data_IF_994171992741
#
_entry.id   IF_994171992741
#
_cell.length_a   1.000
_cell.length_b   1.000
_cell.length_c   1.000
_cell.angle_alpha   90.00
_cell.angle_beta   90.00
_cell.angle_gamma   90.00
#
_symmetry.space_group_name_H-M   'P 1'
#
loop_
_entity.id
_entity.type
_entity.pdbx_description
1 polymer ?
#
# COMPACT_ATOMS: atom_id res chain seq x y z
N UNK A 1 1.14 36.61 14.36
CA UNK A 1 2.92 36.65 13.16
C UNK A 1 2.93 35.16 12.36
N UNK A 2 1.69 34.94 11.68
CA UNK A 2 2.87 34.78 10.51
C UNK A 2 3.68 33.69 10.26
N UNK A 3 2.97 32.22 9.93
CA UNK A 3 3.61 31.43 9.65
C UNK A 3 3.37 29.90 9.22
N UNK A 4 2.30 29.15 8.46
CA UNK A 4 1.80 28.18 7.96
C UNK A 4 0.92 28.06 6.85
N UNK A 5 0.75 28.85 5.65
CA UNK A 5 0.39 29.04 4.50
C UNK A 5 1.57 28.78 3.69
N UNK A 6 1.37 27.79 2.65
CA UNK A 6 2.04 27.19 1.45
C UNK A 6 2.48 25.68 1.53
N UNK A 7 1.48 25.01 0.95
CA UNK A 7 1.68 23.47 1.07
C UNK A 7 0.29 22.57 1.00
N UNK A 8 -0.42 22.94 0.09
CA UNK A 8 -1.74 22.69 -0.70
C UNK A 8 -2.26 23.19 -1.71
N UNK A 9 -2.15 22.44 -2.64
CA UNK A 9 -2.08 22.95 -4.38
C UNK A 9 -2.58 21.19 -4.91
N UNK A 10 -2.30 20.02 -5.04
CA UNK A 10 -2.32 19.10 -5.92
C UNK A 10 -3.53 18.46 -6.16
N UNK A 11 -4.13 17.46 -5.04
CA UNK A 11 -5.22 17.02 -5.22
C UNK A 11 -6.60 17.39 -5.36
N UNK A 12 -7.09 19.24 -5.45
CA UNK A 12 -7.63 20.09 -5.43
C UNK A 12 -8.06 20.08 -6.90
N UNK A 13 -6.94 20.17 -7.81
CA UNK A 13 -6.80 19.82 -9.02
C UNK A 13 -7.58 18.80 -9.72
N UNK A 14 -6.84 17.82 -9.16
CA UNK A 14 -7.52 16.65 -9.68
C UNK A 14 -8.94 16.76 -9.55
N UNK A 15 -9.57 16.91 -8.35
CA UNK A 15 -11.16 16.20 -7.37
C UNK A 15 -11.97 17.81 -8.50
N UNK A 16 -11.11 19.01 -8.54
CA UNK A 16 -12.38 19.77 -9.12
C UNK A 16 -12.41 19.64 -10.67
N UNK A 17 -11.20 18.65 -11.48
CA UNK A 17 -11.54 18.54 -12.72
C UNK A 17 -12.24 17.26 -13.01
N UNK A 18 -12.28 16.53 -12.77
CA UNK A 18 -12.67 14.77 -12.48
C UNK A 18 -14.28 14.33 -12.41
N UNK A 19 -15.13 14.97 -13.52
CA UNK A 19 -16.41 14.75 -13.51
C UNK A 19 -16.47 13.02 -13.55
N UNK A 20 -15.97 12.46 -13.52
CA UNK A 20 -15.55 11.07 -13.66
C UNK A 20 -16.34 10.30 -12.25
N UNK A 21 -15.64 10.88 -11.28
CA UNK A 21 -15.47 10.74 -9.72
C UNK A 21 -16.69 10.95 -9.30
N UNK A 22 -17.95 11.82 -9.55
CA UNK A 22 -18.91 12.32 -8.60
C UNK A 22 -19.49 11.41 -8.41
N UNK A 23 -20.34 11.45 -7.13
CA UNK A 23 -21.06 10.54 -6.95
C UNK A 23 -20.50 8.65 -6.53
N UNK A 24 -19.06 8.81 -6.71
CA UNK A 24 -18.41 7.51 -7.10
C UNK A 24 -17.75 6.96 -5.27
N UNK A 25 -17.10 5.49 -5.26
CA UNK A 25 -16.95 5.39 -4.23
C UNK A 25 -15.26 4.79 -4.18
N UNK A 26 -14.07 5.66 -4.15
CA UNK A 26 -12.82 4.32 -4.65
C UNK A 26 -12.56 4.26 -2.85
N UNK A 27 -11.41 2.71 -3.03
CA UNK A 27 -11.04 2.32 -2.00
C UNK A 27 -9.21 1.86 -2.14
N UNK A 28 -8.49 1.70 -1.16
CA UNK A 28 -7.29 0.96 -1.05
C UNK A 28 -7.68 0.27 -0.16
N UNK A 29 -6.82 -1.06 -0.60
CA UNK A 29 -6.27 -2.16 0.60
C UNK A 29 -5.06 -2.33 0.17
N UNK A 30 -4.51 -3.06 1.37
CA UNK A 30 -3.13 -4.14 1.98
C UNK A 30 -2.21 -3.05 2.39
N UNK A 31 -2.31 -1.45 2.56
CA UNK A 31 -1.53 -0.81 3.12
C UNK A 31 -0.39 -1.60 4.15
N UNK A 32 1.07 -0.55 3.70
CA UNK A 32 1.83 -1.04 4.85
C UNK A 32 1.67 0.52 5.82
N UNK A 33 1.69 0.53 6.87
CA UNK A 33 1.76 1.35 7.75
C UNK A 33 2.37 2.71 7.55
N UNK A 34 3.09 2.82 6.30
CA UNK A 34 3.42 4.41 6.52
C UNK A 34 3.05 5.01 4.74
N UNK A 35 2.59 3.76 4.21
CA UNK A 35 1.31 4.36 3.16
C UNK A 35 -0.32 4.63 3.26
N UNK A 36 -0.44 4.42 4.46
CA UNK A 36 -1.88 5.00 5.36
C UNK A 36 -2.23 6.29 4.99
N UNK A 37 -0.80 6.82 5.44
CA UNK A 37 -0.93 8.64 5.44
C UNK A 37 -0.62 9.44 4.81
N UNK A 38 0.13 9.16 3.95
CA UNK A 38 0.26 9.55 2.18
C UNK A 38 -0.74 9.65 1.63
N UNK A 39 -1.62 8.79 1.70
CA UNK A 39 -3.15 9.00 1.05
C UNK A 39 -4.20 10.05 2.27
N UNK A 40 -3.59 10.68 3.02
CA UNK A 40 -4.31 11.99 3.58
C UNK A 40 -4.21 12.77 2.19
N UNK A 41 -5.40 12.62 1.17
CA UNK A 41 -5.00 13.26 0.17
C UNK A 41 -5.20 15.18 0.84
N UNK A 42 -4.09 16.03 0.56
CA UNK A 42 -3.97 17.08 0.92
C UNK A 42 -5.34 17.71 1.21
N UNK A 43 -5.72 17.90 2.08
CA UNK A 43 -6.75 18.93 2.90
C UNK A 43 -7.13 20.14 2.15
N UNK A 44 -7.80 19.42 0.58
CA UNK A 44 -8.34 20.20 -0.34
C UNK A 44 -8.23 21.81 -0.30
N UNK A 45 -7.68 22.59 -0.71
CA UNK A 45 -8.23 24.07 -0.29
C UNK A 45 -9.52 24.70 -1.06
N UNK A 46 -10.54 23.79 -1.54
CA UNK A 46 -11.91 23.42 -2.15
C UNK A 46 -12.46 23.28 -0.98
N UNK A 47 -12.80 21.78 -0.46
CA UNK A 47 -13.40 21.54 0.30
C UNK A 47 -12.95 20.23 1.54
N UNK A 48 -13.49 20.73 2.88
CA UNK A 48 -12.68 19.67 3.44
C UNK A 48 -13.28 18.80 3.66
N UNK A 49 -12.46 17.39 3.90
CA UNK A 49 -13.11 16.15 3.86
C UNK A 49 -13.50 15.84 4.89
N UNK A 50 -14.83 15.24 4.93
CA UNK A 50 -15.11 14.82 6.39
C UNK A 50 -15.17 13.01 6.84
N UNK A 51 -14.17 13.26 7.49
CA UNK A 51 -13.76 11.77 8.16
C UNK A 51 -15.24 11.23 8.95
N UNK A 52 -15.58 10.00 8.00
CA UNK A 52 -16.76 9.41 8.66
C UNK A 52 -17.04 8.23 8.99
N UNK A 53 -15.60 7.43 9.29
CA UNK A 53 -15.22 6.08 9.81
C UNK A 53 -13.68 5.99 10.22
N UNK A 54 -13.27 5.48 11.48
CA UNK A 54 -12.06 4.93 11.44
C UNK A 54 -12.28 4.08 12.31
N UNK A 55 -11.48 3.00 12.33
CA UNK A 55 -11.26 1.76 13.19
C UNK A 55 -10.47 2.35 14.72
N UNK A 56 -10.36 1.57 15.84
CA UNK A 56 -9.91 1.99 17.02
C UNK A 56 -8.58 2.15 17.17
N UNK A 57 -7.72 1.73 15.78
CA UNK A 57 -6.29 2.59 15.88
C UNK A 57 -5.89 3.46 14.54
N UNK A 58 -7.15 3.56 14.04
CA UNK A 58 -7.17 4.83 12.87
C UNK A 58 -6.21 4.11 11.50
N UNK A 59 -6.12 2.90 11.61
CA UNK A 59 -5.30 2.34 10.45
C UNK A 59 -6.84 2.39 9.21
N UNK A 60 -7.30 1.96 9.44
CA UNK A 60 -8.82 1.65 8.28
C UNK A 60 -9.34 3.14 8.62
N UNK A 61 -9.59 3.75 7.38
CA UNK A 61 -10.26 5.22 7.66
C UNK A 61 -11.17 5.83 6.64
N UNK A 62 -12.35 6.14 6.61
CA UNK A 62 -13.47 6.55 5.62
C UNK A 62 -13.32 7.91 5.20
N UNK A 63 -13.54 8.68 4.63
CA UNK A 63 -13.74 10.04 4.32
C UNK A 63 -14.84 10.18 3.53
N UNK A 64 -15.64 11.26 3.42
CA UNK A 64 -16.52 12.20 2.55
C UNK A 64 -16.34 12.98 1.81
N UNK A 65 -16.45 13.69 0.55
CA UNK A 65 -16.50 14.27 0.18
C UNK A 65 -17.67 15.32 -0.56
N UNK A 66 -18.32 15.91 0.56
CA UNK A 66 -19.92 15.91 0.25
C UNK A 66 -20.03 17.02 -1.12
N UNK A 67 -19.29 17.88 -1.51
CA UNK A 67 -19.83 18.91 -2.77
C UNK A 67 -19.39 17.71 -4.07
N UNK A 68 -18.79 16.57 -3.76
CA UNK A 68 -18.44 15.77 -4.80
C UNK A 68 -19.21 14.69 -4.61
N UNK A 69 -20.47 14.20 -3.36
CA UNK A 69 -20.80 12.96 -3.37
C UNK A 69 -20.03 11.81 -3.46
N UNK A 70 -18.67 11.73 -3.43
CA UNK A 70 -17.28 11.29 -3.42
C UNK A 70 -16.94 10.91 -1.83
N UNK A 71 -16.84 9.40 -2.10
CA UNK A 71 -16.67 8.36 -0.79
C UNK A 71 -15.22 7.56 -0.91
N UNK A 72 -13.56 7.65 -0.03
CA UNK A 72 -12.73 7.06 -0.36
C UNK A 72 -12.59 6.93 1.23
N UNK A 73 -12.11 5.53 0.77
CA UNK A 73 -11.59 4.60 2.03
C UNK A 73 -10.15 4.39 2.03
N UNK A 74 -9.55 3.99 2.65
CA UNK A 74 -8.31 3.29 3.29
C UNK A 74 -8.50 2.42 4.47
N UNK A 75 -8.20 0.60 3.56
CA UNK A 75 -8.65 -0.23 4.90
C UNK A 75 -7.43 -0.59 4.58
N UNK A 76 -6.89 -0.85 5.95
CA UNK A 76 -6.00 -1.96 6.58
C UNK A 76 -6.32 -2.98 6.87
N UNK A 77 -5.21 -3.74 5.36
CA UNK A 77 -5.39 -5.26 5.50
C UNK A 77 -3.84 -5.78 5.04
N UNK A 78 -2.92 -5.30 5.95
CA UNK A 78 -1.40 -5.71 5.15
C UNK A 78 -0.74 -6.93 4.43
N UNK A 79 -1.66 -8.29 4.73
CA UNK A 79 -1.42 -9.05 3.88
C UNK A 79 -2.50 -9.89 3.20
N UNK A 80 -3.21 -8.47 2.54
CA UNK A 80 -4.96 -8.83 2.08
C UNK A 80 -5.78 -10.97 2.82
N UNK A 81 -4.77 -11.20 3.53
CA UNK A 81 -5.62 -12.95 3.86
C UNK A 81 -5.46 -12.61 5.49
N UNK A 82 -6.43 -13.16 6.28
CA UNK A 82 -6.65 -13.35 7.46
C UNK A 82 -5.21 -13.44 8.58
N UNK A 83 -5.05 -12.32 8.84
CA UNK A 83 -3.88 -12.73 9.93
C UNK A 83 -4.22 -11.93 11.07
N UNK A 84 -3.61 -12.36 12.12
CA UNK A 84 -3.03 -12.31 13.69
C UNK A 84 -1.91 -11.50 13.88
N UNK A 85 -1.81 -9.82 14.01
CA UNK A 85 -0.64 -9.51 13.90
C UNK A 85 -0.53 -8.99 15.74
N UNK A 86 0.51 -9.83 15.99
CA UNK A 86 0.67 -9.51 17.47
C UNK A 86 1.01 -7.72 17.78
N UNK A 87 0.72 -7.58 19.37
CA UNK A 87 0.31 -6.28 20.24
C UNK A 87 2.16 -5.57 19.72
N UNK A 88 2.97 -6.29 19.94
CA UNK A 88 4.39 -6.53 20.20
C UNK A 88 5.10 -6.19 18.76
N UNK A 89 4.46 -6.26 17.41
CA UNK A 89 5.01 -6.28 16.24
C UNK A 89 5.93 -4.65 15.58
N UNK A 90 5.70 -3.34 16.51
CA UNK A 90 6.63 -2.87 16.13
C UNK A 90 7.55 -3.01 17.73
N UNK A 91 7.88 -3.47 18.27
CA UNK A 91 8.90 -3.51 19.35
C UNK A 91 10.14 -4.33 19.39
N UNK A 92 11.15 -4.47 19.98
CA UNK A 92 12.68 -4.76 19.50
C UNK A 92 12.76 -6.18 19.68
N UNK A 93 11.72 -6.80 19.79
CA UNK A 93 11.75 -8.20 20.10
C UNK A 93 9.96 -8.64 19.66
N UNK A 94 9.45 -8.70 18.22
CA UNK A 94 8.34 -8.63 17.43
C UNK A 94 7.63 -10.10 17.87
N UNK A 95 5.98 -10.45 18.21
CA UNK A 95 6.11 -12.39 18.24
C UNK A 95 5.73 -11.92 16.64
N UNK A 96 5.61 -13.40 16.20
CA UNK A 96 5.17 -13.60 14.44
C UNK A 96 3.86 -13.61 14.36
N UNK A 97 4.06 -13.63 13.00
CA UNK A 97 2.17 -12.96 12.61
C UNK A 97 1.84 -13.94 12.17
N UNK A 98 1.17 -14.64 12.45
CA UNK A 98 0.09 -15.90 12.14
C UNK A 98 -0.88 -15.55 10.78
N UNK A 99 -0.13 -15.91 9.50
CA UNK A 99 -0.93 -15.70 8.56
C UNK A 99 -1.84 -17.24 7.75
N UNK A 100 -3.33 -17.02 7.36
CA UNK A 100 -3.81 -17.70 6.72
C UNK A 100 -4.14 -17.97 5.33
N UNK A 101 -3.47 -19.03 4.69
CA UNK A 101 -3.18 -18.30 3.40
C UNK A 101 -4.46 -18.89 2.63
N UNK A 102 -5.46 -19.79 3.17
CA UNK A 102 -6.81 -20.60 2.11
C UNK A 102 -7.81 -19.13 2.78
N UNK A 103 -8.03 -17.99 3.94
CA UNK A 103 -8.71 -17.56 4.59
C UNK A 103 -8.55 -15.81 3.63
N UNK A 104 -9.05 -14.98 3.24
CA UNK A 104 -9.27 -14.01 2.54
C UNK A 104 -9.40 -13.01 3.77
N UNK A 105 -8.85 -12.28 3.99
CA UNK A 105 -9.32 -10.82 4.73
C UNK A 105 -10.97 -10.59 4.74
N UNK A 106 -11.89 -10.41 5.97
CA UNK A 106 -13.04 -9.82 6.05
C UNK A 106 -13.39 -8.68 5.80
N UNK A 107 -12.18 -7.76 6.49
CA UNK A 107 -12.14 -6.46 6.34
C UNK A 107 -12.55 -5.54 5.01
N UNK A 108 -12.08 -6.31 4.18
CA UNK A 108 -12.53 -5.91 2.43
C UNK A 108 -12.88 -7.04 1.77
N UNK A 109 -12.94 -8.07 2.14
CA UNK A 109 -13.95 -8.77 1.09
C UNK A 109 -15.38 -8.48 1.12
N UNK A 110 -15.99 -8.06 2.66
CA UNK A 110 -17.40 -8.52 2.91
C UNK A 110 -17.78 -6.79 2.05
N UNK A 111 -16.94 -6.11 1.87
CA UNK A 111 -17.10 -4.51 1.37
C UNK A 111 -16.65 -4.43 -0.43
N UNK A 112 -16.29 -5.40 -0.65
CA UNK A 112 -15.24 -5.34 -2.04
C UNK A 112 -16.28 -5.06 -3.07
N UNK A 113 -17.48 -5.56 -3.46
CA UNK A 113 -18.50 -4.70 -4.14
C UNK A 113 -19.10 -3.89 -4.29
N UNK A 114 -18.95 -2.88 -3.24
CA UNK A 114 -19.71 -1.74 -2.75
C UNK A 114 -18.38 -0.77 -3.24
N UNK A 115 -17.48 -1.02 -3.73
CA UNK A 115 -16.66 0.10 -4.50
C UNK A 115 -16.48 0.30 -6.08
N UNK A 116 -16.48 1.61 -6.30
CA UNK A 116 -16.53 1.58 -8.43
C UNK A 116 -14.79 1.43 -8.21
N UNK A 117 -14.19 1.85 -7.43
CA UNK A 117 -12.67 1.76 -8.05
C UNK A 117 -11.81 1.23 -6.93
N UNK A 118 -11.16 0.28 -6.54
CA UNK A 118 -10.50 -0.61 -5.46
C UNK A 118 -8.84 -0.47 -5.69
N UNK A 119 -7.88 -0.18 -5.26
CA UNK A 119 -6.98 -0.02 -5.08
C UNK A 119 -6.34 -1.13 -4.26
N UNK A 120 -5.95 -2.91 -5.02
CA UNK A 120 -4.77 -3.53 -3.95
C UNK A 120 -3.69 -3.15 -4.15
N UNK A 121 -2.69 -3.78 -2.49
CA UNK A 121 -1.64 -3.79 -3.08
C UNK A 121 -1.11 -4.41 -1.68
N UNK A 122 0.32 -5.40 -1.67
CA UNK A 122 0.86 -5.85 -0.68
C UNK A 122 2.10 -5.47 -0.87
N UNK A 123 3.02 -6.42 0.08
CA UNK A 123 4.32 -6.66 -0.65
C UNK A 123 5.14 -6.86 1.01
N UNK A 124 5.92 -5.80 1.01
CA UNK A 124 7.17 -5.43 2.38
C UNK A 124 6.73 -6.43 3.96
N UNK A 125 4.90 -6.77 4.08
CA UNK A 125 4.82 -6.99 5.48
C UNK A 125 4.93 -8.71 5.45
N UNK A 126 4.99 -8.92 4.29
CA UNK A 126 5.59 -10.61 4.13
C UNK A 126 6.69 -10.91 4.46
N UNK A 127 8.15 -9.72 4.96
CA UNK A 127 9.85 -10.22 5.23
C UNK A 127 9.48 -10.21 6.57
N UNK A 128 8.37 -9.59 7.40
CA UNK A 128 8.00 -9.58 9.02
C UNK A 128 8.23 -11.56 9.25
N UNK A 129 8.84 -11.93 10.14
CA UNK A 129 8.51 -13.25 10.74
C UNK A 129 7.07 -13.62 10.79
N UNK A 130 7.02 -15.05 10.65
CA UNK A 130 5.37 -15.18 10.00
C UNK A 130 5.48 -16.44 10.38
N UNK A 131 4.56 -17.19 10.55
CA UNK A 131 3.79 -18.40 10.50
C UNK A 131 2.70 -18.74 9.84
N UNK A 132 2.86 -19.46 9.05
CA UNK A 132 1.83 -19.63 7.93
C UNK A 132 1.06 -20.95 7.93
N UNK A 133 -1.00 -20.49 8.01
CA UNK A 133 -1.29 -21.58 8.15
C UNK A 133 -2.50 -21.93 7.32
N UNK A 134 -2.85 -22.92 6.89
CA UNK A 134 -4.11 -23.78 6.04
C UNK A 134 -4.92 -24.58 6.92
N UNK A 135 -6.19 -24.07 6.41
CA UNK A 135 -6.87 -25.26 7.56
C UNK A 135 -7.08 -25.04 8.74
N UNK A 136 -6.62 -23.82 9.62
CA UNK A 136 -6.31 -24.22 10.66
C UNK A 136 -4.93 -24.62 11.08
N UNK A 137 -4.06 -25.06 10.38
CA UNK A 137 -2.98 -26.09 10.52
C UNK A 137 -1.91 -25.46 10.05
N UNK A 138 -0.52 -25.56 10.96
CA UNK A 138 0.61 -24.99 10.75
C UNK A 138 1.31 -25.86 9.51
N UNK A 139 1.62 -25.00 8.73
CA UNK A 139 2.18 -25.72 7.26
C UNK A 139 4.08 -25.40 7.77
N UNK A 140 4.47 -24.22 7.59
CA UNK A 140 5.66 -23.80 7.63
C UNK A 140 5.64 -22.18 7.90
N UNK A 141 6.85 -21.65 8.49
CA UNK A 141 7.35 -20.38 8.76
C UNK A 141 7.79 -19.74 7.66
N UNK A 142 8.61 -18.21 7.91
CA UNK A 142 9.67 -17.07 7.86
C UNK A 142 10.06 -16.37 8.94
N UNK A 143 11.30 -16.45 8.97
CA UNK A 143 12.09 -16.08 10.17
C UNK A 143 12.03 -16.87 11.18
N UNK A 144 11.65 -17.69 11.95
CA UNK A 144 10.96 -18.77 13.09
C UNK A 144 11.74 -19.03 13.80
N UNK A 145 13.53 -18.23 14.18
CA UNK A 145 14.64 -19.18 15.00
C UNK A 145 14.61 -19.73 15.99
N UNK A 146 12.94 -19.47 16.86
CA UNK A 146 12.96 -20.09 18.26
C UNK A 146 11.46 -20.88 18.26
N UNK A 147 10.94 -21.16 16.63
CA UNK A 147 9.76 -22.60 16.95
C UNK A 147 10.51 -23.82 16.20
N UNK A 148 10.09 -24.86 16.53
CA UNK A 148 10.17 -26.14 16.05
C UNK A 148 9.18 -26.47 14.71
N UNK A 149 9.80 -25.31 13.54
CA UNK A 149 8.84 -25.20 12.77
C UNK A 149 10.01 -25.14 11.23
N UNK A 150 9.26 -25.61 9.67
CA UNK A 150 10.35 -25.91 8.87
C UNK A 150 10.21 -24.05 8.28
N UNK A 151 11.50 -23.48 7.98
CA UNK A 151 11.71 -22.79 7.65
C UNK A 151 11.40 -22.67 6.15
N UNK A 152 10.57 -22.15 5.36
CA UNK A 152 10.30 -22.41 3.79
C UNK A 152 10.30 -20.88 3.08
N UNK A 153 10.40 -19.87 4.35
CA UNK A 153 10.21 -18.56 3.70
C UNK A 153 9.09 -17.78 3.34
N UNK A 154 8.89 -16.31 2.87
CA UNK A 154 7.81 -15.75 2.73
C UNK A 154 7.04 -15.83 1.28
N UNK A 155 7.92 -16.39 0.09
CA UNK A 155 7.66 -16.40 -0.77
C UNK A 155 6.35 -17.25 -2.00
N UNK A 156 6.53 -18.03 -1.13
CA UNK A 156 5.06 -19.31 -1.24
C UNK A 156 3.86 -18.76 -0.71
N UNK A 157 3.96 -18.23 0.86
CA UNK A 157 3.06 -17.59 1.41
C UNK A 157 2.27 -15.94 0.41
N UNK A 158 3.01 -15.69 -0.34
CA UNK A 158 3.00 -14.15 -0.93
C UNK A 158 2.55 -14.62 -2.08
N UNK A 159 2.64 -15.64 -3.27
CA UNK A 159 2.18 -15.74 -4.13
C UNK A 159 0.60 -16.42 -4.23
N UNK A 160 0.90 -17.59 -2.77
CA UNK A 160 -0.20 -18.52 -2.92
C UNK A 160 -1.67 -17.16 -2.36
N UNK A 161 -1.39 -16.01 -1.91
CA UNK A 161 -2.14 -15.01 -0.99
C UNK A 161 -2.81 -14.16 -2.34
N UNK A 162 -1.44 -13.46 -3.34
CA UNK A 162 -1.93 -13.06 -4.00
C UNK A 162 -2.46 -13.32 -5.59
N UNK A 163 -2.13 -14.85 -5.25
CA UNK A 163 -3.08 -15.79 -6.39
C UNK A 163 -4.57 -15.57 -6.01
N UNK A 164 -4.84 -15.72 -4.55
CA UNK A 164 -6.17 -16.12 -3.73
C UNK A 164 -6.77 -15.05 -4.34
N UNK A 165 -6.20 -13.35 -4.19
CA UNK A 165 -6.68 -11.99 -4.15
C UNK A 165 -7.33 -11.95 -5.85
N UNK A 166 -6.64 -12.49 -6.79
CA UNK A 166 -6.67 -11.75 -7.67
C UNK A 166 -7.88 -13.36 -8.58
N UNK A 167 -7.71 -14.21 -8.07
CA UNK A 167 -8.84 -15.24 -8.30
C UNK A 167 -10.32 -14.32 -7.87
N UNK A 168 -10.53 -14.60 -6.04
CA UNK A 168 -11.62 -13.52 -6.19
C UNK A 168 -11.80 -12.48 -6.72
N UNK A 169 -11.52 -11.71 -6.93
CA UNK A 169 -11.51 -10.50 -8.09
C UNK A 169 -12.02 -10.98 -9.08
N UNK A 170 -11.51 -12.28 -9.71
CA UNK A 170 -12.09 -12.28 -11.18
C UNK A 170 -13.06 -13.36 -11.14
N UNK A 171 -13.61 -13.81 -9.77
CA UNK A 171 -14.52 -14.75 -9.87
C UNK A 171 -16.08 -14.20 -9.20
N UNK A 172 -15.54 -12.56 -8.68
CA UNK A 172 -16.42 -11.72 -7.67
C UNK A 172 -17.72 -11.36 -8.83
N UNK A 173 -17.47 -11.20 -10.09
CA UNK A 173 -18.63 -10.65 -10.67
C UNK A 173 -18.92 -8.89 -10.40
N UNK A 174 -17.52 -8.36 -9.83
CA UNK A 174 -17.77 -6.85 -9.60
C UNK A 174 -17.78 -6.12 -11.01
N UNK A 175 -18.12 -5.01 -11.14
CA UNK A 175 -18.52 -3.74 -11.80
C UNK A 175 -17.54 -3.00 -12.23
N UNK A 176 -16.97 -2.47 -10.62
CA UNK A 176 -16.11 -1.44 -10.45
C UNK A 176 -14.62 -1.95 -10.94
N UNK A 177 -13.76 -0.52 -11.30
CA UNK A 177 -12.80 -1.22 -11.86
C UNK A 177 -11.42 -0.94 -10.54
N UNK A 178 -10.82 -2.05 -10.89
CA UNK A 178 -9.77 -3.10 -9.52
C UNK A 178 -8.42 -2.80 -10.27
N UNK A 179 -7.69 -2.05 -9.69
CA UNK A 179 -6.35 -1.66 -9.74
C UNK A 179 -5.38 -2.65 -8.72
N UNK A 180 -4.46 -3.49 -9.36
CA UNK A 180 -3.20 -3.99 -8.31
C UNK A 180 -2.16 -3.37 -8.52
N UNK A 181 -1.95 -2.69 -7.61
CA UNK A 181 -0.16 -1.43 -7.28
C UNK A 181 0.45 -2.41 -6.93
N UNK A 182 1.54 -2.61 -7.93
CA UNK A 182 2.99 -3.46 -7.20
C UNK A 182 3.61 -2.70 -6.18
N UNK A 183 4.48 -3.63 -5.89
CA UNK A 183 5.32 -3.09 -4.60
C UNK A 183 6.19 -1.91 -4.73
N UNK A 184 6.68 -0.92 -3.95
CA UNK A 184 7.01 0.19 -4.53
C UNK A 184 8.48 -0.57 -3.75
N UNK A 185 9.61 0.21 -4.53
CA UNK A 185 11.01 -0.15 -4.02
C UNK A 185 11.26 0.59 -3.12
N UNK A 186 12.29 -0.21 -2.60
CA UNK A 186 13.58 0.57 -1.02
C UNK A 186 14.62 0.84 -2.09
N UNK A 187 14.91 1.66 -1.24
CA UNK A 187 16.41 2.90 -1.69
C UNK A 187 17.50 2.55 -0.74
N UNK A 188 17.26 1.59 -0.28
CA UNK A 188 18.62 1.21 0.99
C UNK A 188 20.16 0.77 0.48
N UNK A 189 21.16 1.60 0.93
CA UNK A 189 22.80 1.17 0.00
C UNK A 189 23.19 0.79 1.28
N UNK A 190 24.13 -0.52 0.97
CA UNK A 190 25.32 -1.19 1.42
C UNK A 190 24.51 -2.29 3.19
N UNK A 191 22.60 -1.94 3.06
CA UNK A 191 21.89 -3.31 3.68
C UNK A 191 20.78 -2.88 3.44
N UNK A 192 19.57 -3.79 3.96
CA UNK A 192 18.55 -3.46 3.63
C UNK A 192 18.06 -3.00 5.12
N UNK A 193 16.44 -2.22 5.36
CA UNK A 193 16.07 -1.18 6.25
C UNK A 193 15.96 -2.01 7.73
N UNK A 194 16.29 -3.18 7.32
CA UNK A 194 16.37 -3.53 8.81
C UNK A 194 18.20 -4.18 9.65
N UNK A 195 18.38 -3.68 8.41
CA UNK A 195 19.93 -4.60 8.78
C UNK A 195 21.36 -3.37 8.40
N UNK A 196 20.40 -1.81 8.72
CA UNK A 196 20.98 -0.79 9.11
C UNK A 196 22.33 0.25 7.67
N UNK A 197 20.70 -0.45 6.92
CA UNK A 197 20.70 0.04 5.43
C UNK A 197 20.47 2.08 5.34
N UNK A 198 21.06 2.64 4.48
CA UNK A 198 20.56 3.71 4.64
C UNK A 198 20.40 4.35 2.99
N UNK A 199 19.82 5.26 3.43
CA UNK A 199 19.43 6.33 1.53
C UNK A 199 19.95 7.32 1.78
N UNK A 200 20.88 8.25 1.53
CA UNK A 200 21.33 8.97 1.56
C UNK A 200 21.23 9.53 0.38
N UNK A 201 20.39 9.47 -0.79
CA UNK A 201 20.93 9.72 -2.38
C UNK A 201 19.66 11.54 -2.08
N UNK A 202 20.17 12.60 -2.79
CA UNK A 202 19.30 13.53 -2.44
C UNK A 202 18.50 14.23 -3.93
N UNK A 203 19.09 13.66 -5.05
CA UNK A 203 17.87 13.26 -6.50
C UNK A 203 17.76 12.28 -6.74
N UNK A 204 16.99 12.43 -8.07
CA UNK A 204 16.30 11.72 -8.98
C UNK A 204 17.56 10.79 -9.73
N UNK A 205 17.51 9.39 -10.18
CA UNK A 205 18.64 8.79 -10.79
C UNK A 205 18.14 8.66 -12.22
N UNK A 206 19.19 8.07 -13.45
CA UNK A 206 18.61 7.19 -13.83
C UNK A 206 18.50 6.11 -14.51
N UNK A 207 17.70 5.36 -14.92
CA UNK A 207 17.78 3.75 -15.86
C UNK A 207 18.88 3.18 -15.57
N UNK A 208 19.13 2.44 -14.81
CA UNK A 208 20.19 1.46 -14.52
C UNK A 208 21.27 2.06 -13.69
N UNK A 209 21.31 3.19 -12.58
CA UNK A 209 21.78 3.64 -12.03
C UNK A 209 21.09 3.19 -10.81
N UNK A 210 20.16 2.78 -10.37
CA UNK A 210 19.48 2.17 -9.06
C UNK A 210 18.67 0.70 -9.30
N UNK A 211 19.13 -1.00 -8.38
CA UNK A 211 18.41 -1.33 -8.71
C UNK A 211 17.43 -2.22 -7.69
N UNK A 212 16.46 -3.30 -8.30
CA UNK A 212 15.41 -3.27 -7.00
C UNK A 212 16.59 -4.34 -6.00
N UNK A 213 16.49 -4.08 -4.36
CA UNK A 213 16.51 -4.82 -3.42
C UNK A 213 15.84 -6.34 -4.09
N UNK A 214 16.95 -7.44 -3.52
CA UNK A 214 16.33 -9.03 -3.37
C UNK A 214 14.83 -9.00 -3.18
N UNK A 215 14.45 -8.29 -1.59
CA UNK A 215 12.75 -8.60 -1.56
C UNK A 215 12.23 -7.78 -2.30
N UNK A 216 12.35 -6.49 -3.26
CA UNK A 216 11.69 -5.84 -4.02
C UNK A 216 11.52 -6.05 -5.32
N UNK A 217 12.30 -7.20 -5.66
CA UNK A 217 12.47 -8.29 -6.82
C UNK A 217 11.43 -9.47 -6.60
N UNK A 218 11.54 -9.95 -5.95
CA UNK A 218 10.77 -11.02 -5.40
C UNK A 218 9.44 -10.86 -5.49
N UNK A 219 9.19 -10.10 -4.43
CA UNK A 219 7.51 -9.72 -4.55
C UNK A 219 7.26 -8.81 -5.97
N UNK A 220 8.23 -7.78 -6.71
CA UNK A 220 7.33 -7.48 -7.61
C UNK A 220 7.36 -8.87 -9.01
N UNK A 221 8.43 -9.65 -8.95
CA UNK A 221 7.89 -10.58 -10.16
C UNK A 221 7.06 -11.55 -9.54
N UNK A 222 6.36 -12.21 -8.43
CA UNK A 222 5.42 -12.60 -8.18
C UNK A 222 4.09 -11.78 -8.49
N UNK A 223 4.23 -10.95 -8.15
CA UNK A 223 3.00 -9.56 -8.52
C UNK A 223 2.85 -9.77 -10.12
N UNK A 224 3.60 -9.41 -10.77
CA UNK A 224 3.88 -9.73 -12.00
C UNK A 224 3.20 -10.70 -12.94
N UNK A 225 3.79 -11.54 -12.64
CA UNK A 225 3.34 -13.14 -13.00
C UNK A 225 1.93 -13.45 -12.67
N UNK A 226 1.48 -13.34 -11.61
CA UNK A 226 0.32 -13.73 -10.88
C UNK A 226 -0.98 -12.90 -11.59
N UNK A 227 -0.56 -11.26 -12.14
CA UNK A 227 -1.76 -10.42 -12.18
C UNK A 227 -1.55 -10.83 -13.54
N UNK A 228 -0.48 -11.12 -14.78
CA UNK A 228 -0.63 -11.32 -16.03
C UNK A 228 -1.00 -13.02 -16.41
N UNK A 229 -1.18 -13.73 -15.38
CA UNK A 229 -2.39 -14.84 -15.15
C UNK A 229 -3.53 -14.41 -14.80
N UNK A 230 -3.69 -13.64 -13.85
CA UNK A 230 -5.32 -13.15 -13.66
C UNK A 230 -5.83 -12.78 -14.78
N UNK A 231 -5.19 -11.75 -15.43
CA UNK A 231 -5.66 -10.25 -16.52
C UNK A 231 -6.12 -10.91 -17.75
N UNK A 232 -5.38 -12.54 -18.05
CA UNK A 232 -6.10 -13.49 -19.36
C UNK A 232 -7.91 -13.76 -18.62
N UNK A 233 -7.97 -14.08 -17.98
CA UNK A 233 -9.22 -14.91 -17.34
C UNK A 233 -10.27 -13.40 -16.94
N UNK A 234 -9.60 -12.06 -16.57
CA UNK A 234 -10.18 -11.01 -15.89
C UNK A 234 -11.22 -10.46 -17.58
N UNK A 235 -10.19 -10.54 -18.36
CA UNK A 235 -10.70 -10.22 -19.61
C UNK A 235 -11.88 -10.56 -20.60
N UNK A 236 -11.63 -12.42 -20.48
CA UNK A 236 -12.47 -13.36 -21.02
C UNK A 236 -13.80 -13.31 -20.15
N UNK A 237 -13.96 -12.80 -18.77
CA UNK A 237 -15.15 -12.46 -17.85
C UNK A 237 -15.50 -11.12 -17.68
N UNK A 238 -14.87 -9.88 -18.56
CA UNK A 238 -14.89 -8.77 -18.93
C UNK A 238 -15.23 -8.16 -17.61
N UNK A 239 -14.11 -8.60 -16.65
CA UNK A 239 -13.50 -7.73 -14.96
C UNK A 239 -12.49 -7.10 -15.32
N UNK A 240 -13.18 -5.65 -14.94
CA UNK A 240 -12.06 -4.44 -15.17
C UNK A 240 -10.66 -4.30 -14.44
N UNK A 241 -9.94 -5.65 -14.48
CA UNK A 241 -8.52 -5.44 -13.75
C UNK A 241 -7.43 -4.80 -14.60
N UNK A 242 -6.96 -3.65 -14.02
CA UNK A 242 -5.94 -2.82 -14.00
C UNK A 242 -4.29 -3.51 -13.12
N UNK A 243 -3.04 -3.20 -14.11
CA UNK A 243 -1.89 -3.13 -13.05
C UNK A 243 -1.68 -1.74 -13.12
N UNK A 244 -1.42 -1.48 -11.56
CA UNK A 244 -1.01 -0.08 -11.60
C UNK A 244 0.83 -0.17 -11.12
N UNK A 245 1.77 -0.49 -12.26
CA UNK A 245 3.08 -0.86 -12.09
C UNK A 245 4.10 0.26 -11.69
N UNK A 246 3.48 0.74 -10.18
CA UNK A 246 4.72 2.73 -9.65
C UNK A 246 5.91 1.87 -9.53
N UNK A 247 6.41 0.93 -9.47
CA UNK A 247 7.88 -0.28 -9.33
C UNK A 247 9.25 0.98 -10.30
N UNK A 248 8.67 0.51 -11.47
CA UNK A 248 9.58 1.39 -12.30
C UNK A 248 9.80 2.97 -12.00
N UNK A 249 8.68 3.35 -12.17
CA UNK A 249 8.48 4.89 -11.23
C UNK A 249 9.36 4.91 -10.64
N UNK A 250 9.25 4.38 -9.58
CA UNK A 250 9.70 4.53 -7.94
C UNK A 250 11.12 4.82 -8.03
N UNK A 251 11.37 3.70 -8.87
CA UNK A 251 13.04 3.86 -8.57
C UNK A 251 14.06 4.41 -9.19
N UNK A 252 13.62 5.06 -9.87
CA UNK A 252 13.65 6.33 -10.17
C UNK A 252 14.24 7.62 -9.28
N UNK A 253 13.54 7.75 -7.97
CA UNK A 253 13.19 8.49 -7.10
C UNK A 253 13.95 8.55 -5.60
N UNK A 254 15.08 8.11 -5.61
CA UNK A 254 15.46 7.46 -4.26
C UNK A 254 15.85 8.74 -3.21
N UNK A 255 15.31 10.27 -3.42
CA UNK A 255 15.24 10.85 -2.79
C UNK A 255 13.79 11.52 -2.48
N UNK A 256 12.61 10.84 -3.17
CA UNK A 256 11.29 10.36 -2.19
C UNK A 256 11.19 10.19 -0.80
N UNK A 257 12.01 9.20 -0.13
CA UNK A 257 12.05 8.73 1.32
C UNK A 257 12.14 9.96 2.04
N UNK A 258 11.22 9.57 3.01
CA UNK A 258 11.35 10.90 4.30
C UNK A 258 12.44 10.91 4.78
N UNK A 259 13.47 10.05 4.72
CA UNK A 259 15.22 9.72 4.76
C UNK A 259 15.03 9.66 6.65
N UNK A 260 16.42 10.00 7.36
CA UNK A 260 16.96 9.63 8.56
C UNK A 260 16.14 10.55 9.88
N UNK A 261 15.40 11.67 9.30
CA UNK A 261 14.79 12.35 9.76
C UNK A 261 13.49 12.82 10.66
N UNK A 262 12.85 11.32 10.49
CA UNK A 262 11.70 10.33 10.59
C UNK A 262 11.86 9.00 11.57
N UNK A 263 12.91 9.06 11.72
CA UNK A 263 13.41 7.84 12.45
C UNK A 263 13.88 8.21 14.07
N UNK A 264 14.24 9.70 14.26
CA UNK A 264 14.29 10.20 15.57
C UNK A 264 13.93 10.28 16.40
N UNK A 265 12.65 10.48 15.91
CA UNK A 265 11.34 10.98 17.05
C UNK A 265 11.10 9.53 18.45
N UNK A 266 11.05 9.81 19.80
CA UNK A 266 10.92 8.42 20.67
C UNK A 266 9.18 8.45 20.83
N UNK A 267 8.79 9.25 20.18
CA UNK A 267 6.67 9.20 20.78
C UNK A 267 6.49 7.77 19.92
N UNK A 268 5.20 7.39 20.16
CA UNK A 268 4.78 6.11 19.97
C UNK A 268 4.49 6.25 18.27
N UNK A 269 4.53 4.59 17.89
CA UNK A 269 4.70 4.85 16.04
C UNK A 269 3.71 5.43 15.25
N UNK A 270 1.99 5.78 15.85
CA UNK A 270 1.17 6.45 15.38
C UNK A 270 1.60 7.96 15.01
N UNK A 271 2.30 8.58 16.08
CA UNK A 271 2.60 10.26 16.28
C UNK A 271 3.92 10.06 15.39
N UNK A 272 4.37 9.17 14.91
CA UNK A 272 5.98 9.10 14.49
C UNK A 272 5.96 9.23 12.43
N UNK A 273 4.52 8.07 12.40
CA UNK A 273 3.58 8.09 11.21
C UNK A 273 3.23 9.66 10.77
N UNK A 274 2.37 10.24 11.68
CA UNK A 274 1.93 11.47 11.25
C UNK A 274 2.97 12.14 11.13
N UNK A 275 3.95 12.38 11.60
CA UNK A 275 5.35 13.19 11.20
C UNK A 275 6.67 12.76 10.26
N UNK A 276 6.63 11.27 9.62
CA UNK A 276 7.13 10.82 8.53
C UNK A 276 6.47 11.32 7.43
N UNK A 277 5.25 12.24 7.16
CA UNK A 277 5.06 12.77 6.19
C UNK A 277 5.21 14.75 6.03
N UNK A 278 5.29 15.35 7.73
CA UNK A 278 6.15 16.51 7.85
C UNK A 278 7.22 16.74 6.95
N UNK A 279 8.38 15.63 7.44
CA UNK A 279 9.74 15.50 6.63
C UNK A 279 9.93 15.03 5.53
N UNK A 280 8.68 14.29 4.73
CA UNK A 280 8.97 14.09 3.29
C UNK A 280 8.57 15.58 2.49
N UNK A 281 8.18 16.47 3.67
CA UNK A 281 7.14 17.69 2.73
C UNK A 281 7.65 18.95 3.06
N UNK A 282 9.11 19.62 3.76
CA UNK A 282 9.30 20.52 4.09
C UNK A 282 10.20 21.32 3.01
N UNK A 283 9.09 21.72 2.15
CA UNK A 283 9.05 22.78 0.69
C UNK A 283 9.10 22.42 0.03
N UNK A 284 7.49 23.02 -0.75
CA UNK A 284 7.57 22.96 -2.11
C UNK A 284 7.62 22.12 -3.20
N UNK A 285 8.30 20.79 -3.29
CA UNK A 285 8.53 19.76 -4.54
C UNK A 285 7.51 18.45 -4.65
N UNK A 286 6.94 18.58 -5.60
CA UNK A 286 6.02 17.59 -5.92
C UNK A 286 6.81 16.20 -5.27
N UNK A 287 6.24 15.57 -4.69
CA UNK A 287 7.02 14.00 -4.42
C UNK A 287 6.67 12.79 -5.29
N UNK A 288 7.22 11.44 -5.12
CA UNK A 288 6.85 10.30 -6.33
C UNK A 288 5.54 10.10 -5.88
N UNK A 289 4.73 10.18 -4.70
CA UNK A 289 3.00 9.90 -4.39
C UNK A 289 2.69 10.86 -5.18
N UNK A 290 2.97 12.11 -5.44
CA UNK A 290 2.36 12.97 -6.22
C UNK A 290 1.96 12.62 -8.05
N UNK A 291 3.25 11.69 -7.98
CA UNK A 291 3.42 11.37 -9.71
C UNK A 291 2.58 10.28 -10.22
N UNK A 292 1.90 9.08 -8.72
CA UNK A 292 1.45 8.11 -8.36
C UNK A 292 -0.05 8.40 -8.73
N UNK A 293 -0.52 9.79 -7.68
CA UNK A 293 -1.78 10.02 -7.68
C UNK A 293 -2.28 10.40 -9.18
N UNK A 294 -1.09 11.61 -10.01
CA UNK A 294 -1.24 11.64 -11.58
C UNK A 294 -1.55 10.83 -12.36
N UNK A 295 -0.77 9.38 -12.44
CA UNK A 295 -0.96 8.42 -12.91
C UNK A 295 -2.41 7.26 -12.74
N UNK A 296 -2.33 7.13 -11.50
CA UNK A 296 -3.39 6.40 -11.09
C UNK A 296 -5.12 6.93 -11.53
N UNK A 297 -5.01 8.41 -11.37
CA UNK A 297 -6.36 9.33 -12.33
C UNK A 297 -6.10 9.44 -13.68
N UNK A 298 -5.00 9.50 -14.30
CA UNK A 298 -5.17 9.19 -16.17
C UNK A 298 -5.69 7.97 -16.47
N UNK A 299 -5.31 6.53 -15.63
CA UNK A 299 -5.86 5.28 -15.59
C UNK A 299 -7.45 5.35 -15.10
N UNK A 300 -7.99 6.67 -13.86
CA UNK A 300 -9.33 6.05 -14.11
C UNK A 300 -10.17 6.87 -15.11
N UNK A 301 -9.17 7.87 -15.79
CA UNK A 301 -10.59 8.79 -16.42
C UNK A 301 -10.09 8.61 -18.00
N UNK A 302 -9.25 8.35 -18.02
CA UNK A 302 -8.71 7.15 -19.84
C UNK A 302 -8.37 5.94 -20.17
N UNK A 303 -8.51 5.26 -18.77
CA UNK A 303 -8.06 3.73 -19.23
C UNK A 303 -9.08 2.79 -19.24
#
# INVERSE_FOLDING_TARGET
>A
MKHQLIGFKILSQILCKQPELYGKRATRFGLSSLEVEATRLPLDPVEHATLFYHDESYQSQTWLFPSYNLTTSVIWSPFLAKAIIPQNIYDASPSEVDVHLDTLDPSWTDQFKTWDYTNFSAGKWYSRSSIYYQNDTVLWCHDCPKRNLTDIGFDSAYRRVIMGVLDYIVESNHTGTVFYRTTSPSHFEGAEWFDGGVCERKGPVKEGEFGLSWLDKILRDIEIEEFGRAYVEAREKGVKLRVFDVNPMSLLWPDGHPGRLGFLDRRPVWVRMQRLLVIACIGACPGPIDSWNDVLMEMVVNG
#
